data_IF_473232637790
#
_entry.id   IF_473232637790
#
_cell.length_a   1.000
_cell.length_b   1.000
_cell.length_c   1.000
_cell.angle_alpha   90.00
_cell.angle_beta   90.00
_cell.angle_gamma   90.00
#
_symmetry.space_group_name_H-M   'P 1'
#
loop_
_entity.id
_entity.type
_entity.pdbx_description
1 polymer ?
#
# COMPACT_ATOMS: atom_id res chain seq x y z
N UNK A 1 -30.42 -46.02 21.80
CA UNK A 1 -29.62 -45.19 22.33
C UNK A 1 -28.44 -45.46 21.01
N UNK A 2 -28.41 -44.74 20.05
CA UNK A 2 -27.34 -45.27 19.48
C UNK A 2 -26.60 -43.52 19.71
N UNK A 3 -24.89 -44.09 19.82
CA UNK A 3 -23.74 -42.59 20.11
C UNK A 3 -23.82 -42.83 18.70
N UNK A 4 -23.88 -41.14 18.27
CA UNK A 4 -23.12 -40.85 17.15
C UNK A 4 -21.68 -40.18 17.21
N UNK A 5 -20.54 -41.04 17.33
CA UNK A 5 -19.32 -40.57 17.26
C UNK A 5 -18.62 -39.67 16.11
N UNK A 6 -18.64 -38.02 16.49
CA UNK A 6 -17.88 -37.43 15.67
C UNK A 6 -16.73 -37.33 15.19
N UNK A 7 -15.95 -37.66 13.96
CA UNK A 7 -14.33 -37.34 13.95
C UNK A 7 -14.09 -36.32 13.43
N UNK A 8 -13.33 -35.91 14.13
CA UNK A 8 -12.95 -34.25 13.71
C UNK A 8 -11.71 -34.59 12.67
N UNK A 9 -11.78 -34.69 11.95
CA UNK A 9 -10.61 -34.83 10.27
C UNK A 9 -9.70 -33.53 10.93
N UNK A 10 -8.67 -33.51 11.37
CA UNK A 10 -7.28 -32.33 11.73
C UNK A 10 -6.72 -32.40 10.19
N UNK A 11 -7.36 -31.56 9.22
CA UNK A 11 -6.59 -30.79 8.03
C UNK A 11 -5.22 -30.43 8.64
N UNK A 12 -3.94 -30.93 8.46
CA UNK A 12 -2.73 -30.32 8.86
C UNK A 12 -2.28 -30.21 7.49
N UNK A 13 -2.45 -28.25 7.26
CA UNK A 13 -1.92 -27.80 6.06
C UNK A 13 -0.30 -27.68 6.01
N UNK A 14 0.25 -29.01 5.16
CA UNK A 14 1.69 -28.87 4.99
C UNK A 14 1.90 -27.86 4.46
N UNK A 15 2.80 -26.69 4.50
CA UNK A 15 3.21 -25.21 3.61
C UNK A 15 3.86 -26.18 2.82
N UNK A 16 4.01 -26.24 1.74
CA UNK A 16 5.02 -26.29 0.74
C UNK A 16 5.74 -25.05 0.61
N UNK A 17 6.57 -25.33 0.74
CA UNK A 17 7.69 -23.97 0.33
C UNK A 17 7.86 -23.52 -0.98
N UNK A 18 7.11 -22.36 -1.03
CA UNK A 18 6.96 -21.90 -2.58
C UNK A 18 8.51 -22.34 -3.32
N UNK A 19 7.79 -22.43 -4.15
CA UNK A 19 9.44 -23.17 -5.67
C UNK A 19 10.31 -21.47 -5.57
N UNK A 20 11.28 -20.91 -5.70
CA UNK A 20 12.18 -20.07 -5.94
C UNK A 20 11.73 -19.68 -7.24
N UNK A 21 11.12 -18.41 -7.35
CA UNK A 21 10.84 -18.09 -8.39
C UNK A 21 12.31 -17.99 -9.35
N UNK A 22 12.12 -18.48 -10.77
CA UNK A 22 13.27 -18.08 -11.66
C UNK A 22 13.41 -16.99 -11.87
N UNK A 23 13.98 -16.37 -11.26
CA UNK A 23 14.31 -14.42 -11.14
C UNK A 23 15.50 -15.12 -12.80
N UNK A 24 14.40 -14.28 -13.67
CA UNK A 24 15.04 -13.86 -15.04
C UNK A 24 15.73 -12.21 -14.54
N UNK A 25 17.22 -12.57 -14.24
CA UNK A 25 18.24 -11.57 -14.20
C UNK A 25 17.84 -10.33 -13.31
N UNK A 26 17.45 -10.45 -12.29
CA UNK A 26 17.52 -9.44 -11.05
C UNK A 26 18.59 -9.71 -10.61
N UNK A 27 19.42 -8.05 -10.69
CA UNK A 27 20.43 -7.88 -9.74
C UNK A 27 20.20 -8.42 -8.32
N UNK A 28 21.05 -8.95 -7.84
CA UNK A 28 21.07 -9.35 -6.23
C UNK A 28 21.05 -7.72 -5.10
N UNK A 29 19.84 -6.96 -5.12
CA UNK A 29 19.70 -5.95 -5.05
C UNK A 29 19.31 -6.03 -3.29
N UNK A 30 19.76 -5.09 -2.16
CA UNK A 30 20.08 -5.31 -1.03
C UNK A 30 18.79 -4.81 -0.60
N UNK A 31 18.28 -3.59 -0.94
CA UNK A 31 16.79 -3.39 -0.84
C UNK A 31 15.70 -4.01 -0.97
N UNK A 32 15.67 -4.85 -2.29
CA UNK A 32 14.60 -5.62 -1.74
C UNK A 32 14.85 -7.04 -1.45
N UNK A 33 15.85 -7.75 -0.41
CA UNK A 33 16.12 -8.43 0.09
C UNK A 33 15.36 -8.08 1.62
N UNK A 34 14.78 -7.06 1.85
CA UNK A 34 14.29 -6.62 3.18
C UNK A 34 12.73 -6.73 2.90
N UNK A 35 11.86 -7.15 1.44
CA UNK A 35 11.01 -6.99 1.25
C UNK A 35 10.32 -8.13 2.26
N UNK A 36 10.69 -9.68 2.16
CA UNK A 36 9.84 -10.64 2.94
C UNK A 36 10.10 -10.13 4.42
N UNK A 37 10.79 -9.61 5.03
CA UNK A 37 11.03 -9.48 6.50
C UNK A 37 9.60 -8.58 6.86
N UNK A 38 9.46 -7.67 6.20
CA UNK A 38 8.67 -6.94 6.41
C UNK A 38 7.27 -6.74 6.36
N UNK A 39 7.04 -7.84 5.20
CA UNK A 39 5.81 -8.33 4.66
C UNK A 39 5.18 -9.63 5.45
N UNK A 40 6.25 -10.05 6.54
CA UNK A 40 5.94 -11.39 7.38
C UNK A 40 5.45 -10.58 8.73
N UNK A 41 6.18 -9.51 9.15
CA UNK A 41 6.03 -8.89 10.19
C UNK A 41 4.65 -8.08 10.20
N UNK A 42 4.01 -7.62 9.31
CA UNK A 42 2.96 -7.10 8.75
C UNK A 42 1.98 -8.46 9.01
N UNK A 43 2.14 -9.51 8.69
CA UNK A 43 0.81 -10.35 9.09
C UNK A 43 0.99 -10.75 10.34
N UNK A 44 2.40 -11.11 10.73
CA UNK A 44 2.48 -11.76 12.37
C UNK A 44 1.89 -10.33 13.41
N UNK A 45 1.47 -9.34 13.40
CA UNK A 45 1.40 -8.13 14.29
C UNK A 45 0.05 -8.01 14.39
N UNK A 46 -0.85 -8.42 12.96
CA UNK A 46 -2.32 -7.53 12.90
C UNK A 46 -3.06 -8.06 14.26
N UNK A 47 -3.13 -7.04 15.25
CA UNK A 47 -3.95 -7.35 15.92
C UNK A 47 -3.31 -6.68 17.32
N UNK A 48 -2.23 -7.04 17.63
CA UNK A 48 -1.40 -6.11 18.94
C UNK A 48 -1.28 -4.70 19.29
N UNK A 49 -1.52 -3.92 18.44
CA UNK A 49 -1.11 -2.81 18.01
C UNK A 49 0.16 -1.86 18.60
N UNK A 50 1.14 -3.00 18.34
CA UNK A 50 2.48 -2.82 18.83
C UNK A 50 3.24 -2.56 17.49
N UNK A 51 3.19 -2.85 16.29
CA UNK A 51 3.86 -2.61 15.29
C UNK A 51 3.13 -1.59 14.07
N UNK A 52 3.86 -0.55 13.82
CA UNK A 52 3.19 0.66 13.34
C UNK A 52 2.86 0.19 12.10
N UNK A 53 1.77 0.96 11.58
CA UNK A 53 0.99 0.40 10.54
C UNK A 53 1.86 0.75 8.85
N UNK A 54 2.61 1.85 8.92
CA UNK A 54 3.43 2.53 8.52
C UNK A 54 5.04 2.17 8.30
N UNK A 55 5.10 0.38 8.92
CA UNK A 55 6.66 -0.45 9.37
C UNK A 55 7.58 0.10 7.74
N UNK A 56 6.64 -0.24 6.78
CA UNK A 56 7.59 -0.79 5.47
C UNK A 56 7.99 0.72 5.32
N UNK A 57 6.95 1.90 5.37
CA UNK A 57 7.89 2.89 5.09
C UNK A 57 9.44 3.77 5.84
N UNK A 58 9.05 3.02 7.24
CA UNK A 58 10.07 3.19 8.40
C UNK A 58 11.31 2.74 7.49
N UNK A 59 11.30 1.35 6.97
CA UNK A 59 12.20 0.69 6.81
C UNK A 59 13.00 1.61 5.19
N UNK A 60 12.24 1.84 4.65
CA UNK A 60 12.86 2.11 3.20
C UNK A 60 13.30 3.49 3.38
N UNK A 61 12.90 4.15 4.30
CA UNK A 61 13.19 5.43 4.82
C UNK A 61 14.61 5.71 5.58
N UNK A 62 14.36 4.44 6.66
CA UNK A 62 15.98 4.19 7.14
C UNK A 62 17.13 3.85 6.66
N UNK A 63 16.40 2.94 5.33
CA UNK A 63 17.31 2.86 4.08
C UNK A 63 18.44 3.42 2.77
N UNK A 64 17.16 4.50 2.75
CA UNK A 64 17.31 5.54 2.33
C UNK A 64 17.86 7.09 3.13
N UNK A 65 17.99 7.12 4.27
CA UNK A 65 18.91 7.96 4.92
C UNK A 65 20.05 7.57 5.34
N UNK A 66 20.65 6.16 5.36
CA UNK A 66 21.63 5.12 5.24
C UNK A 66 22.56 5.55 3.95
N UNK A 67 22.15 5.28 3.18
CA UNK A 67 22.58 5.09 1.58
C UNK A 67 22.93 6.74 1.26
N UNK A 68 22.34 7.50 1.74
CA UNK A 68 22.78 8.70 1.10
C UNK A 68 23.29 9.38 1.89
N UNK A 69 23.40 9.01 3.44
CA UNK A 69 24.54 9.27 4.13
C UNK A 69 25.69 9.09 3.78
N UNK A 70 26.08 8.04 2.77
CA UNK A 70 27.15 7.73 2.03
C UNK A 70 27.43 8.38 0.88
N UNK A 71 26.68 8.85 0.05
CA UNK A 71 25.88 8.94 -1.20
C UNK A 71 25.95 10.82 -1.65
N UNK A 72 25.72 11.02 -0.25
CA UNK A 72 26.05 12.82 -0.07
C UNK A 72 24.81 13.18 -1.62
N UNK A 73 23.68 12.81 -1.85
CA UNK A 73 23.22 13.07 -3.34
C UNK A 73 21.88 13.93 -3.02
N UNK A 74 21.28 13.57 -1.67
CA UNK A 74 20.07 14.30 -1.76
C UNK A 74 19.65 14.73 -0.07
N UNK A 75 18.64 15.40 -0.10
CA UNK A 75 18.68 16.04 1.30
C UNK A 75 17.90 14.89 1.90
N UNK A 76 18.97 15.34 3.40
CA UNK A 76 18.00 13.85 4.31
C UNK A 76 16.70 14.36 4.96
N UNK A 77 15.53 13.04 5.18
CA UNK A 77 14.35 13.40 5.52
C UNK A 77 14.94 13.66 7.54
N UNK A 78 15.18 12.79 8.50
CA UNK A 78 15.33 12.87 9.72
C UNK A 78 17.10 13.69 9.91
N UNK A 79 17.85 13.18 9.57
CA UNK A 79 19.13 13.71 10.42
C UNK A 79 20.46 13.56 9.06
N UNK A 80 21.18 14.80 9.56
CA UNK A 80 22.64 14.70 8.52
C UNK A 80 23.49 14.02 9.24
N UNK A 81 23.31 12.75 9.06
CA UNK A 81 24.33 11.39 9.35
C UNK A 81 25.71 11.65 8.59
N UNK A 82 26.90 11.57 9.23
CA UNK A 82 28.02 11.65 8.47
C UNK A 82 28.73 10.07 8.89
N UNK A 83 29.23 10.07 7.46
CA UNK A 83 29.49 8.79 6.97
C UNK A 83 31.12 8.42 7.12
N UNK A 84 31.74 7.46 7.45
CA UNK A 84 33.47 7.64 7.56
C UNK A 84 33.71 7.50 5.98
N UNK A 85 34.81 8.33 5.51
CA UNK A 85 35.24 7.75 4.05
C UNK A 85 35.55 6.22 3.60
N UNK A 86 34.82 5.99 2.52
CA UNK A 86 35.23 4.85 1.88
C UNK A 86 33.94 3.70 2.88
N UNK A 87 32.68 3.86 3.16
CA UNK A 87 31.75 3.20 3.91
C UNK A 87 31.04 2.74 3.21
N UNK A 88 30.29 1.32 3.45
CA UNK A 88 29.56 0.89 2.11
C UNK A 88 28.05 1.35 2.44
N UNK A 89 27.41 1.61 1.25
CA UNK A 89 26.56 1.73 1.25
C UNK A 89 25.36 0.79 1.23
N UNK A 90 25.70 -0.80 0.52
CA UNK A 90 24.98 -1.93 1.05
C UNK A 90 25.35 -1.88 2.41
N UNK A 91 26.33 -1.88 2.93
CA UNK A 91 26.21 -2.73 4.33
C UNK A 91 25.34 -1.50 5.42
N UNK A 92 25.49 -0.17 4.80
CA UNK A 92 24.52 1.20 5.71
C UNK A 92 22.59 0.81 5.57
N UNK A 93 22.15 0.04 4.21
CA UNK A 93 21.03 -0.41 3.75
C UNK A 93 20.53 -1.35 4.88
N UNK A 94 21.86 -2.07 4.75
CA UNK A 94 21.45 -3.64 5.18
C UNK A 94 21.27 -3.66 6.76
N UNK A 95 22.11 -2.92 7.50
CA UNK A 95 21.58 -2.28 9.31
C UNK A 95 20.51 -1.64 9.40
N UNK A 96 20.11 -0.80 8.48
CA UNK A 96 19.26 0.18 8.36
C UNK A 96 17.80 -0.72 8.82
N UNK A 97 17.87 -1.36 8.12
CA UNK A 97 16.36 -2.28 7.68
C UNK A 97 16.48 -3.21 9.07
N UNK A 98 17.24 -3.57 9.23
CA UNK A 98 17.16 -4.68 10.18
C UNK A 98 17.29 -4.13 11.63
N UNK A 99 18.17 -2.41 11.67
CA UNK A 99 17.41 -1.84 13.27
C UNK A 99 15.96 -1.77 13.33
N UNK A 100 15.45 -1.08 12.81
CA UNK A 100 13.89 -0.95 12.39
C UNK A 100 13.24 -2.46 12.55
N UNK A 101 13.27 -3.69 12.12
CA UNK A 101 12.45 -4.17 12.01
C UNK A 101 12.77 -5.20 13.37
N UNK A 102 13.89 -5.11 14.03
CA UNK A 102 14.40 -5.86 15.08
C UNK A 102 13.63 -4.66 16.50
N UNK A 103 13.99 -4.02 16.00
CA UNK A 103 12.67 -2.73 17.02
C UNK A 103 11.09 -3.03 16.90
N UNK A 104 10.58 -3.36 16.00
CA UNK A 104 9.02 -3.19 15.90
C UNK A 104 8.28 -5.08 15.71
N UNK A 105 9.76 -5.87 15.05
CA UNK A 105 9.17 -7.19 14.68
C UNK A 105 9.89 -8.06 16.13
N UNK A 106 9.58 -8.23 17.05
CA UNK A 106 10.79 -8.98 17.64
C UNK A 106 10.31 -10.71 17.45
N UNK A 107 9.54 -11.02 17.29
CA UNK A 107 9.05 -12.16 16.46
C UNK A 107 10.13 -12.91 15.70
N UNK A 108 10.35 -11.81 14.56
CA UNK A 108 10.60 -12.01 13.28
C UNK A 108 12.61 -12.08 13.72
N UNK A 109 13.46 -11.17 14.47
CA UNK A 109 14.65 -10.66 14.94
C UNK A 109 15.67 -12.19 14.09
N UNK A 110 15.11 -13.47 14.42
CA UNK A 110 16.21 -13.97 14.17
C UNK A 110 16.54 -14.04 12.74
N UNK A 111 15.42 -14.16 11.55
CA UNK A 111 14.92 -14.50 10.17
C UNK A 111 16.06 -13.16 9.87
N UNK A 112 15.26 -12.15 10.35
CA UNK A 112 16.26 -10.46 9.95
C UNK A 112 17.78 -10.29 10.44
N UNK A 113 18.23 -11.40 11.55
CA UNK A 113 19.51 -11.47 11.86
C UNK A 113 20.68 -11.94 10.94
N UNK A 114 19.86 -13.53 10.28
CA UNK A 114 20.34 -14.20 9.21
C UNK A 114 20.15 -13.22 7.79
N UNK A 115 19.36 -12.43 7.66
CA UNK A 115 19.25 -11.64 6.22
C UNK A 115 20.10 -10.45 6.11
N UNK A 116 20.58 -9.82 7.94
CA UNK A 116 21.72 -9.16 7.67
C UNK A 116 23.37 -9.90 7.97
N UNK A 117 23.34 -10.72 8.48
CA UNK A 117 24.72 -11.53 8.07
C UNK A 117 24.67 -11.91 6.92
N UNK A 118 23.90 -12.43 6.20
CA UNK A 118 24.35 -13.07 4.91
C UNK A 118 24.57 -10.96 3.61
N UNK A 119 23.98 -10.35 4.24
CA UNK A 119 24.04 -8.98 3.87
C UNK A 119 25.53 -8.22 3.46
N UNK A 120 26.02 -8.73 4.30
CA UNK A 120 27.15 -8.03 4.89
C UNK A 120 28.28 -8.54 4.94
N UNK A 121 28.14 -10.09 4.26
CA UNK A 121 28.90 -11.21 3.68
C UNK A 121 29.45 -10.66 2.73
N UNK A 122 28.61 -10.20 1.78
CA UNK A 122 28.82 -9.48 0.83
C UNK A 122 29.63 -8.22 0.44
N UNK A 123 30.05 -7.74 1.71
CA UNK A 123 30.68 -6.61 1.50
C UNK A 123 32.21 -6.86 2.16
N UNK A 124 33.53 -7.07 1.42
CA UNK A 124 34.50 -7.79 1.37
C UNK A 124 35.53 -7.00 2.31
N UNK A 125 35.29 -5.61 2.10
CA UNK A 125 36.50 -4.60 2.94
C UNK A 125 35.87 -4.55 4.14
N UNK A 126 36.19 -4.84 5.59
CA UNK A 126 36.17 -4.74 6.85
C UNK A 126 35.93 -3.71 7.44
N UNK A 127 36.26 -2.45 6.90
CA UNK A 127 36.74 -1.23 7.37
C UNK A 127 35.22 -0.56 6.68
N UNK A 128 34.92 -0.81 5.35
CA UNK A 128 33.48 -0.53 4.50
C UNK A 128 32.75 -0.88 5.18
N UNK A 129 32.63 -1.99 5.62
CA UNK A 129 31.52 -2.64 6.72
C UNK A 129 31.44 -2.50 7.92
N UNK A 130 32.26 -1.97 8.05
CA UNK A 130 32.11 -1.36 9.72
C UNK A 130 31.59 -0.30 9.59
N UNK A 131 31.86 0.91 8.45
CA UNK A 131 31.19 2.05 8.80
C UNK A 131 30.33 1.78 7.73
N UNK A 132 29.85 1.54 7.49
CA UNK A 132 28.06 1.62 6.58
C UNK A 132 27.10 0.78 8.17
N UNK A 133 27.62 0.01 8.88
CA UNK A 133 27.25 -0.86 10.13
C UNK A 133 27.02 0.27 10.41
N UNK A 134 27.78 1.54 11.64
CA UNK A 134 27.82 2.21 11.77
C UNK A 134 26.76 4.02 11.47
N UNK A 135 26.51 3.61 10.20
CA UNK A 135 25.70 4.54 9.80
C UNK A 135 24.16 4.01 9.94
N UNK A 136 24.29 2.77 9.55
CA UNK A 136 23.10 1.96 9.58
C UNK A 136 22.13 2.15 10.59
N UNK A 137 22.73 1.43 11.92
CA UNK A 137 22.49 1.90 12.80
C UNK A 137 21.67 3.61 13.79
N UNK A 138 22.70 4.35 13.06
CA UNK A 138 22.48 6.23 13.31
C UNK A 138 20.89 6.36 12.67
N UNK A 139 20.89 5.58 11.17
CA UNK A 139 19.85 5.87 10.58
C UNK A 139 18.73 5.11 10.69
N UNK A 140 19.06 3.75 11.42
CA UNK A 140 17.41 3.28 11.78
C UNK A 140 16.84 4.19 13.28
N UNK A 141 18.16 4.49 14.14
CA UNK A 141 17.44 5.29 15.44
C UNK A 141 16.98 6.48 14.89
N UNK A 142 17.50 7.37 14.11
CA UNK A 142 17.05 8.46 13.53
C UNK A 142 15.25 8.22 13.20
N UNK A 143 15.13 7.38 12.24
CA UNK A 143 13.63 7.40 11.51
C UNK A 143 12.83 6.50 13.02
N UNK A 144 13.21 5.87 14.07
CA UNK A 144 12.25 5.15 14.99
C UNK A 144 12.21 6.18 15.79
N UNK A 145 12.80 7.36 15.96
CA UNK A 145 12.76 8.51 17.02
C UNK A 145 11.81 9.51 16.44
N UNK A 146 11.85 9.85 15.01
CA UNK A 146 10.96 10.53 14.20
C UNK A 146 9.84 10.25 14.54
N UNK A 147 9.64 8.52 14.07
CA UNK A 147 8.34 8.04 14.27
C UNK A 147 7.21 8.30 15.64
N UNK A 148 8.06 8.08 16.63
CA UNK A 148 7.73 7.67 18.26
C UNK A 148 6.92 9.10 18.77
N UNK A 149 7.67 10.14 18.11
CA UNK A 149 7.38 11.04 18.22
C UNK A 149 6.40 11.82 17.68
N UNK A 150 5.58 11.42 16.14
CA UNK A 150 5.04 11.75 15.04
C UNK A 150 3.42 12.01 15.71
N UNK A 151 2.50 12.95 15.82
CA UNK A 151 1.62 13.30 16.32
C UNK A 151 0.19 12.94 14.77
N UNK A 152 -0.48 12.71 15.73
CA UNK A 152 -1.91 12.48 14.25
C UNK A 152 -2.68 13.44 14.56
N UNK A 153 -3.75 13.83 13.40
CA UNK A 153 -4.19 15.09 13.62
C UNK A 153 -5.91 14.12 13.24
N UNK A 154 -5.59 12.54 12.82
CA UNK A 154 -6.34 11.80 12.33
C UNK A 154 -7.78 12.13 13.32
N UNK A 155 -9.23 11.55 12.74
CA UNK A 155 -10.24 11.50 13.50
C UNK A 155 -10.27 9.77 13.61
N UNK A 156 -11.09 9.74 15.21
CA UNK A 156 -11.28 8.61 15.76
C UNK A 156 -12.72 7.74 14.43
N UNK A 157 -12.41 6.69 14.68
CA UNK A 157 -13.12 5.96 14.04
C UNK A 157 -14.72 5.99 14.51
N UNK A 158 -15.57 7.07 13.76
CA UNK A 158 -17.03 7.38 13.95
C UNK A 158 -17.35 6.47 13.17
N UNK A 159 -18.87 5.68 14.40
CA UNK A 159 -19.82 4.98 13.48
C UNK A 159 -21.16 5.57 13.64
N UNK A 160 -21.48 6.56 13.03
CA UNK A 160 -22.88 7.23 12.64
C UNK A 160 -24.05 5.89 12.81
N UNK A 161 -25.51 6.16 13.50
CA UNK A 161 -26.20 5.62 13.29
C UNK A 161 -27.07 5.57 11.74
N UNK A 162 -27.12 4.32 11.93
CA UNK A 162 -27.66 3.66 10.19
C UNK A 162 -28.89 4.77 9.78
N UNK A 163 -28.64 5.13 8.52
CA UNK A 163 -29.30 5.84 8.08
C UNK A 163 -28.90 5.46 6.83
N UNK A 164 -30.22 6.69 5.33
CA UNK A 164 -29.51 6.32 4.02
C UNK A 164 -28.63 7.40 3.60
N UNK A 165 -27.82 6.75 2.53
CA UNK A 165 -26.44 7.00 2.45
C UNK A 165 -25.47 6.71 3.26
N UNK A 166 -25.43 6.05 4.57
CA UNK A 166 -24.49 5.90 5.52
C UNK A 166 -23.97 4.53 5.69
N UNK A 167 -22.76 4.32 5.68
CA UNK A 167 -21.88 2.97 5.62
C UNK A 167 -22.88 1.87 7.03
N UNK A 168 -23.33 0.93 6.51
CA UNK A 168 -23.52 -0.23 7.47
C UNK A 168 -22.64 -1.14 7.73
N UNK A 169 -21.94 -1.46 8.53
CA UNK A 169 -20.66 -2.47 8.58
C UNK A 169 -21.45 -4.16 8.41
N UNK A 170 -20.66 -4.62 7.73
CA UNK A 170 -21.12 -5.98 7.16
C UNK A 170 -20.28 -6.93 7.95
N UNK A 171 -19.27 -6.61 8.71
CA UNK A 171 -18.54 -7.44 9.58
C UNK A 171 -17.74 -6.34 10.67
N UNK A 172 -16.94 -6.88 11.56
CA UNK A 172 -15.88 -6.35 12.12
C UNK A 172 -15.14 -5.23 11.48
N UNK A 173 -15.22 -3.63 11.87
CA UNK A 173 -14.89 -3.03 10.55
C UNK A 173 -13.35 -2.76 11.51
N UNK A 174 -12.66 -2.20 10.31
CA UNK A 174 -11.11 -2.17 10.23
C UNK A 174 -10.19 -0.74 9.17
N UNK A 175 -9.18 -0.64 9.88
CA UNK A 175 -8.60 0.46 9.55
C UNK A 175 -8.41 1.89 10.07
N UNK A 176 -9.45 1.93 11.04
CA UNK A 176 -9.68 2.95 12.14
C UNK A 176 -8.36 3.58 12.64
N UNK A 177 -7.17 2.53 12.71
CA UNK A 177 -5.83 3.00 12.77
C UNK A 177 -5.04 3.82 12.21
N UNK A 178 -5.24 3.72 11.01
CA UNK A 178 -5.14 4.10 10.03
C UNK A 178 -4.97 5.79 10.12
N UNK A 179 -6.72 6.37 10.75
CA UNK A 179 -6.60 7.41 10.28
C UNK A 179 -6.38 8.45 11.79
N UNK A 180 -5.75 7.84 12.46
CA UNK A 180 -5.35 8.23 13.69
C UNK A 180 -3.40 7.87 13.54
N UNK A 181 -3.24 7.55 12.39
CA UNK A 181 -1.54 7.54 12.34
C UNK A 181 -0.78 9.05 11.22
N UNK A 182 0.26 8.92 12.27
CA UNK A 182 0.77 10.42 11.53
C UNK A 182 1.09 10.34 9.92
N UNK A 183 0.93 11.23 9.38
CA UNK A 183 1.48 11.50 8.18
C UNK A 183 3.27 11.14 7.73
N UNK A 184 3.49 11.12 6.76
CA UNK A 184 5.31 11.23 6.50
C UNK A 184 4.87 12.91 5.40
N UNK A 185 3.86 13.04 4.30
CA UNK A 185 4.29 13.47 3.79
C UNK A 185 3.39 15.12 3.90
N UNK A 186 2.16 14.93 4.20
CA UNK A 186 1.28 15.90 4.49
C UNK A 186 1.43 16.49 5.89
N UNK A 187 0.60 17.65 5.74
CA UNK A 187 1.02 17.93 7.59
C UNK A 187 -0.35 17.57 8.05
N UNK A 188 -1.47 17.27 7.41
CA UNK A 188 -2.31 17.12 8.24
C UNK A 188 -3.21 15.31 7.90
N UNK A 189 -3.83 14.76 8.53
CA UNK A 189 -4.49 13.67 8.23
C UNK A 189 -5.73 14.25 7.07
N UNK A 190 -6.35 15.28 7.01
CA UNK A 190 -7.27 15.64 6.41
C UNK A 190 -6.70 16.96 5.15
N UNK A 191 -5.46 17.04 5.22
CA UNK A 191 -5.07 17.73 4.36
C UNK A 191 -5.10 18.14 2.84
N UNK A 192 -5.76 16.41 2.13
CA UNK A 192 -6.35 16.19 0.60
C UNK A 192 -7.25 15.36 1.05
N UNK A 193 -8.37 15.92 1.97
CA UNK A 193 -9.87 15.09 1.96
C UNK A 193 -10.41 15.47 0.97
N UNK A 194 -10.94 14.21 0.04
CA UNK A 194 -11.77 14.64 -1.13
C UNK A 194 -12.78 15.28 -0.58
N UNK A 195 -13.77 16.02 -1.62
CA UNK A 195 -15.07 16.76 -1.80
C UNK A 195 -16.31 15.65 -1.19
N UNK A 196 -17.01 15.95 -0.73
CA UNK A 196 -18.20 15.02 -0.72
C UNK A 196 -18.77 14.41 -1.21
N UNK A 197 -18.76 13.14 -1.10
CA UNK A 197 -19.86 12.59 -2.29
C UNK A 197 -21.23 12.97 -3.09
N UNK A 198 -21.27 12.66 -4.58
CA UNK A 198 -22.64 12.91 -4.91
C UNK A 198 -24.03 12.59 -3.94
N UNK A 199 -24.72 14.07 -4.21
CA UNK A 199 -26.49 14.22 -3.68
C UNK A 199 -27.04 12.83 -4.07
N UNK A 200 -27.66 11.68 -3.44
CA UNK A 200 -28.24 11.02 -3.82
C UNK A 200 -29.15 11.15 -4.77
N UNK A 201 -30.26 11.87 -4.81
CA UNK A 201 -31.01 13.12 -5.98
C UNK A 201 -29.89 13.42 -7.19
N UNK A 202 -28.93 12.97 -7.02
CA UNK A 202 -27.93 13.76 -8.39
C UNK A 202 -28.00 12.56 -9.39
N UNK A 203 -27.85 13.38 -10.66
CA UNK A 203 -28.18 12.37 -11.78
C UNK A 203 -25.86 11.15 -11.64
N UNK A 204 -25.21 12.05 -11.19
CA UNK A 204 -24.12 11.00 -10.86
C UNK A 204 -24.39 10.35 -10.12
N UNK A 205 -25.07 9.92 -9.20
CA UNK A 205 -25.13 8.89 -8.27
C UNK A 205 -26.12 7.62 -9.22
N UNK A 206 -26.84 8.03 -9.72
CA UNK A 206 -27.65 7.24 -10.27
C UNK A 206 -27.78 6.58 -11.35
N UNK A 207 -26.51 7.19 -12.38
CA UNK A 207 -25.49 6.65 -13.32
C UNK A 207 -24.63 5.79 -12.78
N UNK A 208 -23.68 6.32 -12.06
CA UNK A 208 -22.23 5.16 -11.29
C UNK A 208 -23.34 3.91 -10.36
N UNK A 209 -24.12 4.17 -9.77
CA UNK A 209 -25.24 3.05 -9.03
C UNK A 209 -25.57 2.01 -10.05
N UNK A 210 -26.15 2.41 -11.03
CA UNK A 210 -26.38 1.78 -12.17
C UNK A 210 -25.27 0.62 -13.01
N UNK A 211 -24.48 1.52 -13.27
CA UNK A 211 -22.87 0.84 -13.46
C UNK A 211 -22.48 0.28 -12.68
N UNK A 212 -22.10 0.28 -11.05
CA UNK A 212 -21.88 -0.77 -10.16
C UNK A 212 -22.76 -1.89 -10.31
N UNK A 213 -24.00 -1.60 -10.39
CA UNK A 213 -25.19 -2.89 -10.39
C UNK A 213 -25.14 -4.05 -11.09
N UNK A 214 -24.88 -3.32 -12.09
CA UNK A 214 -24.50 -4.09 -13.99
C UNK A 214 -23.19 -4.74 -13.94
N UNK A 215 -22.27 -4.37 -13.77
CA UNK A 215 -20.61 -4.78 -13.95
C UNK A 215 -20.57 -5.18 -12.63
N UNK A 216 -20.31 -4.97 -11.12
CA UNK A 216 -20.32 -5.50 -10.07
C UNK A 216 -20.77 -6.69 -9.66
N UNK A 217 -21.70 -7.23 -10.45
CA UNK A 217 -22.98 -8.43 -9.70
C UNK A 217 -21.83 -9.35 -9.71
N UNK A 218 -22.48 -10.69 -8.71
CA UNK A 218 -21.60 -11.99 -8.66
C UNK A 218 -22.03 -12.66 -9.80
N UNK A 219 -23.88 -12.37 -9.67
CA UNK A 219 -24.11 -12.87 -10.75
C UNK A 219 -25.14 -12.30 -11.76
N UNK A 220 -25.13 -12.68 -13.03
CA UNK A 220 -26.11 -11.85 -14.35
C UNK A 220 -24.92 -10.35 -14.72
N UNK A 221 -23.99 -10.19 -14.10
CA UNK A 221 -22.92 -9.47 -14.45
C UNK A 221 -23.05 -8.89 -15.74
N UNK A 222 -22.77 -7.59 -16.76
CA UNK A 222 -22.29 -8.07 -18.03
C UNK A 222 -20.84 -7.87 -17.66
N UNK A 223 -20.31 -7.94 -17.05
CA UNK A 223 -18.73 -8.14 -16.72
C UNK A 223 -18.42 -9.37 -17.77
N UNK A 224 -17.10 -9.25 -18.65
CA UNK A 224 -16.56 -10.26 -19.34
C UNK A 224 -15.64 -11.35 -18.37
N UNK A 225 -14.87 -12.49 -18.76
CA UNK A 225 -14.19 -13.40 -18.00
C UNK A 225 -12.80 -12.32 -18.02
N UNK A 226 -12.00 -11.80 -18.90
CA UNK A 226 -10.87 -10.82 -18.58
C UNK A 226 -10.88 -9.77 -17.73
N UNK A 227 -12.18 -9.02 -17.52
CA UNK A 227 -12.43 -8.40 -16.53
C UNK A 227 -12.46 -8.79 -15.20
N UNK A 228 -13.52 -10.23 -15.16
CA UNK A 228 -13.26 -10.95 -13.90
C UNK A 228 -11.58 -11.19 -12.87
N UNK A 229 -11.10 -11.71 -14.13
CA UNK A 229 -9.43 -11.55 -13.59
C UNK A 229 -8.99 -10.71 -13.32
N UNK A 230 -9.22 -9.07 -14.25
CA UNK A 230 -8.88 -8.05 -12.87
C UNK A 230 -9.51 -7.71 -12.00
N UNK A 231 -10.52 -7.83 -11.60
CA UNK A 231 -11.21 -7.67 -10.28
C UNK A 231 -10.40 -8.48 -9.32
N UNK A 232 -10.43 -10.07 -9.66
CA UNK A 232 -9.37 -11.24 -8.81
C UNK A 232 -8.09 -10.59 -8.59
N UNK A 233 -7.48 -10.59 -9.23
CA UNK A 233 -6.28 -9.68 -9.34
C UNK A 233 -6.02 -8.87 -8.02
N UNK A 234 -6.49 -7.55 -8.45
CA UNK A 234 -6.50 -6.47 -7.29
C UNK A 234 -6.83 -6.87 -6.50
N UNK A 235 -7.71 -7.29 -6.16
CA UNK A 235 -8.50 -7.77 -4.90
C UNK A 235 -8.22 -8.56 -3.99
N UNK A 236 -7.11 -9.61 -4.31
CA UNK A 236 -6.01 -10.22 -3.55
C UNK A 236 -4.82 -9.65 -3.13
N UNK A 237 -3.95 -8.77 -4.20
CA UNK A 237 -2.97 -8.25 -4.26
C UNK A 237 -2.12 -7.15 -3.42
N UNK A 238 -1.87 -6.35 -3.41
CA UNK A 238 -0.93 -5.31 -2.79
C UNK A 238 -0.63 -4.63 -4.11
N UNK A 239 -0.96 -3.22 -4.30
CA UNK A 239 -1.09 -2.05 -5.69
C UNK A 239 1.01 -1.82 -5.23
N UNK A 240 1.76 -2.29 -4.62
CA UNK A 240 3.48 -2.24 -4.16
C UNK A 240 3.66 -3.51 -5.07
N UNK A 241 3.15 -4.19 -5.41
CA UNK A 241 4.01 -5.34 -5.94
C UNK A 241 4.59 -4.85 -7.33
N UNK A 242 4.69 -3.85 -7.89
CA UNK A 242 5.34 -3.40 -9.30
C UNK A 242 6.15 -3.05 -8.89
N UNK A 243 6.56 -2.10 -7.79
CA UNK A 243 7.92 -1.58 -7.23
C UNK A 243 8.95 -2.44 -7.23
N UNK A 244 9.25 -3.92 -7.44
CA UNK A 244 9.78 -4.42 -7.76
C UNK A 244 10.42 -4.65 -8.87
N UNK A 245 9.79 -4.77 -10.07
CA UNK A 245 10.08 -4.38 -11.29
C UNK A 245 10.89 -3.36 -11.62
N UNK A 246 11.29 -1.82 -11.19
CA UNK A 246 11.82 -1.41 -10.71
C UNK A 246 12.98 -0.12 -10.13
N UNK A 247 13.31 -1.44 -9.35
CA UNK A 247 14.38 -1.40 -8.66
C UNK A 247 15.86 -2.25 -9.15
N UNK A 248 17.12 -1.42 -9.32
CA UNK A 248 17.92 -2.63 -9.57
C UNK A 248 18.24 -2.54 -11.23
N UNK A 249 16.94 -1.50 -12.08
CA UNK A 249 17.56 -1.16 -13.34
C UNK A 249 18.79 -0.88 -13.82
N UNK A 250 19.61 -1.42 -15.00
CA UNK A 250 20.49 -0.87 -15.79
C UNK A 250 20.81 0.48 -15.46
N UNK A 251 22.21 1.49 -15.09
CA UNK A 251 22.01 2.81 -15.08
C UNK A 251 21.65 3.63 -13.25
N UNK A 252 20.97 2.65 -13.13
CA UNK A 252 20.52 3.20 -11.63
C UNK A 252 21.55 2.98 -10.53
N UNK A 253 21.63 4.03 -9.89
CA UNK A 253 22.36 3.97 -8.36
C UNK A 253 21.59 3.38 -7.64
N UNK A 254 22.91 2.86 -6.45
CA UNK A 254 21.49 2.92 -5.25
C UNK A 254 20.70 3.49 -4.41
N UNK A 255 21.37 4.57 -4.31
CA UNK A 255 20.46 6.15 -3.82
C UNK A 255 19.73 6.40 -3.94
N UNK A 256 19.28 6.36 -5.97
CA UNK A 256 17.94 6.75 -6.25
C UNK A 256 16.94 5.38 -6.55
N UNK A 257 17.42 4.38 -6.35
CA UNK A 257 16.46 2.95 -6.15
C UNK A 257 15.68 3.15 -4.57
N UNK A 258 17.14 3.70 -3.55
CA UNK A 258 16.39 3.73 -1.73
C UNK A 258 15.61 4.92 -1.98
N UNK A 259 15.88 5.97 -3.06
CA UNK A 259 15.01 7.67 -2.61
C UNK A 259 13.65 7.10 -3.57
N UNK A 260 13.35 6.35 -4.40
CA UNK A 260 12.50 5.90 -5.02
C UNK A 260 11.53 5.34 -3.96
N UNK A 261 12.41 4.10 -3.84
CA UNK A 261 11.09 2.96 -2.68
C UNK A 261 11.07 3.91 -1.56
N UNK A 262 11.44 4.31 -0.76
CA UNK A 262 11.16 5.64 0.43
C UNK A 262 10.13 6.31 0.17
N UNK A 263 10.27 7.18 -1.75
CA UNK A 263 8.64 8.31 -1.75
C UNK A 263 7.72 6.85 -2.17
N UNK A 264 7.88 6.19 -2.23
CA UNK A 264 6.93 5.41 -2.82
C UNK A 264 6.21 4.90 -1.76
N UNK A 265 6.86 4.48 -0.89
CA UNK A 265 6.46 3.99 0.40
C UNK A 265 5.11 5.01 1.39
N UNK A 266 6.44 6.18 1.47
CA UNK A 266 5.65 7.66 2.43
C UNK A 266 4.37 7.55 1.64
N UNK A 267 4.28 7.72 0.33
CA UNK A 267 2.92 8.09 -0.44
C UNK A 267 1.98 7.47 -0.49
N UNK A 268 2.37 6.26 -0.31
CA UNK A 268 1.53 4.82 0.09
C UNK A 268 0.52 5.29 1.52
N UNK A 269 1.59 5.31 2.53
CA UNK A 269 1.44 5.32 4.07
C UNK A 269 0.37 6.33 4.20
N UNK A 270 0.60 7.66 3.51
CA UNK A 270 -0.19 8.73 3.56
C UNK A 270 -1.34 8.68 2.52
N UNK A 271 -1.26 8.03 1.69
CA UNK A 271 -2.78 7.70 0.77
C UNK A 271 -3.57 6.75 2.21
N UNK A 272 -3.50 6.11 3.00
CA UNK A 272 -4.07 5.43 3.75
C UNK A 272 -4.49 5.77 5.18
N UNK A 273 -3.67 6.31 5.19
CA UNK A 273 -3.70 8.06 6.64
C UNK A 273 -5.13 9.05 5.82
N UNK A 274 -4.75 9.37 4.86
CA UNK A 274 -6.02 10.43 4.24
C UNK A 274 -7.26 9.75 3.88
N UNK A 275 -6.77 8.83 3.50
CA UNK A 275 -7.60 7.88 2.71
C UNK A 275 -9.12 7.64 3.85
N UNK A 276 -8.14 6.91 4.95
CA UNK A 276 -9.12 6.76 6.42
C UNK A 276 -10.03 7.67 7.04
N UNK A 277 -9.32 8.83 7.01
CA UNK A 277 -9.50 10.23 7.44
C UNK A 277 -10.95 10.84 6.74
N UNK A 278 -10.80 10.78 5.28
CA UNK A 278 -11.61 10.96 4.20
C UNK A 278 -13.19 10.04 4.64
N UNK A 279 -12.51 8.32 4.47
CA UNK A 279 -13.81 7.91 4.87
C UNK A 279 -14.33 7.90 6.24
N UNK A 280 -14.09 8.19 7.33
CA UNK A 280 -15.00 8.52 8.51
C UNK A 280 -15.43 9.56 8.57
N UNK A 281 -15.07 10.59 7.84
CA UNK A 281 -15.53 11.87 7.47
C UNK A 281 -17.08 11.96 7.18
N UNK A 282 -16.69 11.55 5.93
CA UNK A 282 -18.09 11.17 5.13
C UNK A 282 -18.98 9.55 5.21
N UNK A 283 -18.70 8.54 5.98
CA UNK A 283 -19.19 7.30 6.20
C UNK A 283 -19.96 6.91 4.96
N UNK A 284 -19.64 7.06 3.98
CA UNK A 284 -20.91 6.75 2.77
C UNK A 284 -20.72 5.14 2.55
N UNK A 285 -21.67 4.57 1.96
CA UNK A 285 -22.52 3.39 1.97
C UNK A 285 -21.71 2.77 0.58
N UNK A 286 -21.67 1.26 1.01
CA UNK A 286 -21.30 0.55 -0.26
C UNK A 286 -22.62 -0.05 -1.02
N UNK A 287 -22.09 -0.24 -2.40
CA UNK A 287 -22.95 -0.62 -3.46
C UNK A 287 -23.81 -1.69 -2.83
N UNK A 288 -23.89 -2.78 -2.00
CA UNK A 288 -24.15 -3.99 -1.57
C UNK A 288 -25.25 -3.66 -0.79
N UNK A 289 -25.06 -2.20 0.15
CA UNK A 289 -26.12 -1.85 0.82
C UNK A 289 -27.43 -0.88 0.15
N UNK A 290 -26.64 -0.41 -0.89
CA UNK A 290 -27.58 0.66 -1.48
C UNK A 290 -28.72 0.10 -2.84
N UNK A 291 -27.85 -1.27 -2.83
CA UNK A 291 -28.04 -1.74 -4.59
C UNK A 291 -29.83 -2.08 -3.95
N UNK A 292 -29.43 -3.25 -2.45
CA UNK A 292 -30.36 -4.03 -2.01
C UNK A 292 -31.52 -3.21 -1.56
N UNK A 293 -31.18 -2.00 -0.66
CA UNK A 293 -32.21 -0.80 -0.67
C UNK A 293 -32.72 0.20 -1.41
N UNK A 294 -32.36 -0.04 -2.54
CA UNK A 294 -32.30 1.37 -4.02
C UNK A 294 -33.54 1.46 -3.25
N UNK A 295 -34.79 1.33 -2.73
CA UNK A 295 -36.00 2.62 -3.26
C UNK A 295 -36.09 3.26 -1.59
N UNK A 296 -34.81 3.44 -0.81
CA UNK A 296 -34.70 4.23 -0.26
C UNK A 296 -34.03 5.84 0.04
N UNK A 297 -33.52 5.36 -1.05
CA UNK A 297 -31.99 6.48 -1.59
C UNK A 297 -33.17 8.04 -2.07
N UNK A 298 -34.57 8.11 -2.41
CA UNK A 298 -35.09 8.76 -2.77
C UNK A 298 -34.87 9.15 -4.47
N UNK A 299 -34.58 8.67 -4.94
CA UNK A 299 -34.00 8.94 -6.61
C UNK A 299 -34.43 7.56 -7.38
N UNK A 300 -35.76 7.93 -7.94
CA UNK A 300 -36.70 7.02 -8.79
C UNK A 300 -35.95 6.78 -9.99
N UNK A 301 -34.32 6.47 -10.30
CA UNK A 301 -33.59 5.99 -11.54
C UNK A 301 -33.26 4.94 -10.36
N UNK A 302 -33.00 4.78 -9.17
CA UNK A 302 -32.12 3.75 -8.96
C UNK A 302 -33.34 2.73 -8.53
N UNK A 303 -32.36 1.58 -9.24
CA UNK A 303 -33.52 0.59 -9.18
C UNK A 303 -32.92 -0.78 -7.69
N UNK A 304 -33.68 -0.81 -7.27
CA UNK A 304 -33.47 -1.56 -6.22
C UNK A 304 -33.56 -3.50 -6.74
N UNK A 305 -32.51 -4.05 -6.11
CA UNK A 305 -31.97 -6.05 -6.31
C UNK A 305 -31.78 -6.13 -5.27
N UNK A 306 -32.92 -6.72 -4.46
CA UNK A 306 -32.36 -7.39 -2.59
C UNK A 306 -31.31 -8.34 -2.62
N UNK A 307 -31.46 -8.98 -3.51
CA UNK A 307 -30.74 -10.41 -3.72
C UNK A 307 -29.36 -10.15 -4.48
N UNK A 308 -29.22 -8.94 -5.00
CA UNK A 308 -27.30 -8.59 -5.12
C UNK A 308 -26.52 -8.05 -4.47
N UNK A 309 -25.22 -9.49 -5.19
CA UNK A 309 -24.46 -9.86 -4.08
C UNK A 309 -23.19 -9.30 -5.23
N UNK A 310 -22.60 -8.38 -4.45
CA UNK A 310 -20.78 -7.90 -5.35
C UNK A 310 -20.24 -9.43 -6.06
N UNK A 311 -19.30 -9.16 -6.60
CA UNK A 311 -18.47 -9.70 -7.01
C UNK A 311 -17.15 -10.74 -5.85
N UNK A 312 -16.96 -9.75 -5.68
CA UNK A 312 -16.20 -9.96 -4.50
C UNK A 312 -16.24 -9.62 -2.61
N UNK A 313 -16.05 -10.08 -2.07
CA UNK A 313 -16.64 -9.20 -0.38
C UNK A 313 -16.21 -7.90 -0.42
N UNK A 314 -16.97 -7.55 0.26
CA UNK A 314 -17.34 -6.10 0.30
C UNK A 314 -16.36 -5.80 1.45
N UNK A 315 -15.15 -4.60 1.53
CA UNK A 315 -14.36 -4.37 2.15
C UNK A 315 -14.72 -3.71 3.39
N UNK A 316 -14.58 -4.11 4.73
CA UNK A 316 -14.95 -3.84 6.00
C UNK A 316 -14.93 -2.38 6.83
N UNK A 317 -14.94 -1.24 5.85
CA UNK A 317 -15.10 -0.28 5.73
C UNK A 317 -15.73 1.01 4.94
N UNK A 318 -16.36 2.07 5.25
CA UNK A 318 -16.72 3.16 4.51
C UNK A 318 -16.11 3.32 3.20
N UNK A 319 -17.52 2.97 2.24
CA UNK A 319 -16.77 3.30 0.79
C UNK A 319 -16.07 4.52 0.02
N UNK A 320 -16.59 5.62 0.57
CA UNK A 320 -16.13 6.94 -0.39
C UNK A 320 -14.45 7.65 0.58
N UNK A 321 -13.41 7.45 0.00
CA UNK A 321 -13.32 7.56 -1.30
C UNK A 321 -12.38 6.24 -1.80
N UNK A 322 -12.62 5.97 -2.76
CA UNK A 322 -11.84 4.26 -3.34
C UNK A 322 -10.50 3.94 -3.24
N UNK A 323 -10.70 3.26 -1.77
CA UNK A 323 -8.78 2.66 -1.41
C UNK A 323 -8.14 3.02 -2.24
N UNK A 324 -7.85 1.66 -3.17
CA UNK A 324 -6.76 0.70 -4.15
C UNK A 324 -6.67 2.14 -5.32
N UNK A 325 -7.56 3.08 -5.08
CA UNK A 325 -7.41 4.13 -6.53
C UNK A 325 -6.51 5.11 -5.72
N UNK A 326 -6.26 5.14 -4.34
CA UNK A 326 -5.74 6.39 -3.76
C UNK A 326 -4.56 5.71 -3.96
N UNK A 327 -4.00 4.70 -3.38
CA UNK A 327 -2.65 4.00 -3.16
C UNK A 327 -1.78 3.53 -3.94
N UNK A 328 -2.64 3.39 -5.33
CA UNK A 328 -2.49 2.92 -6.95
C UNK A 328 -1.99 4.07 -7.48
N UNK A 329 -2.85 5.09 -7.43
CA UNK A 329 -2.43 6.84 -7.96
C UNK A 329 -1.61 7.49 -7.31
N UNK A 330 -1.30 7.26 -6.04
CA UNK A 330 -0.09 7.32 -5.10
C UNK A 330 1.04 6.96 -5.74
N UNK A 331 1.36 5.86 -5.78
CA UNK A 331 2.15 4.92 -6.16
C UNK A 331 2.58 5.29 -7.68
N UNK A 332 1.51 5.23 -8.25
CA UNK A 332 1.86 5.67 -9.85
C UNK A 332 2.36 7.12 -10.16
N UNK A 333 2.26 7.95 -9.27
CA UNK A 333 2.99 9.42 -9.18
C UNK A 333 4.02 9.51 -9.01
N UNK A 334 4.39 8.86 -8.21
CA UNK A 334 5.93 8.23 -7.87
C UNK A 334 6.75 7.58 -8.56
N UNK A 335 5.87 6.40 -9.49
CA UNK A 335 6.67 6.29 -10.70
C UNK A 335 7.09 6.62 -11.70
N UNK A 336 5.71 8.04 -11.82
CA UNK A 336 5.75 8.68 -13.28
C UNK A 336 6.94 9.37 -13.04
N UNK A 337 6.89 10.33 -11.54
CA UNK A 337 7.89 11.42 -12.11
C UNK A 337 9.49 10.86 -11.60
N UNK A 338 9.61 9.92 -11.30
CA UNK A 338 10.40 8.91 -11.19
C UNK A 338 11.40 8.54 -12.63
N UNK A 339 10.27 7.92 -13.54
CA UNK A 339 10.77 7.57 -14.93
C UNK A 339 10.54 7.98 -15.77
N UNK A 340 9.09 8.92 -15.85
CA UNK A 340 8.56 9.98 -16.82
C UNK A 340 7.85 8.93 -18.23
N UNK A 341 7.42 9.17 -19.13
CA UNK A 341 6.57 8.65 -20.26
C UNK A 341 8.13 7.60 -20.78
N UNK A 342 9.07 7.30 -20.55
CA UNK A 342 10.18 6.44 -20.87
C UNK A 342 10.48 4.84 -19.72
N UNK A 343 9.53 4.91 -19.15
CA UNK A 343 9.29 3.98 -17.76
C UNK A 343 9.42 2.86 -18.93
N UNK A 344 10.23 1.77 -18.20
CA UNK A 344 10.32 0.12 -18.46
C UNK A 344 9.14 -0.54 -18.22
N UNK A 345 8.87 -1.52 -19.29
CA UNK A 345 7.12 -2.01 -19.38
C UNK A 345 7.14 -2.67 -17.95
N UNK A 346 6.34 -2.72 -17.12
CA UNK A 346 6.27 -3.41 -15.71
C UNK A 346 5.20 -4.78 -16.40
N UNK A 347 5.68 -6.10 -15.93
CA UNK A 347 5.48 -7.37 -16.13
C UNK A 347 5.28 -8.03 -15.44
N UNK A 348 4.04 -8.37 -14.81
CA UNK A 348 3.49 -9.12 -13.42
C UNK A 348 3.80 -10.64 -14.16
N UNK A 349 4.47 -11.57 -13.96
CA UNK A 349 3.82 -12.71 -14.53
C UNK A 349 3.66 -14.08 -13.31
N UNK A 350 2.55 -14.13 -12.63
CA UNK A 350 2.15 -14.66 -11.62
C UNK A 350 1.94 -15.68 -11.61
N UNK A 351 2.00 -17.15 -10.49
CA UNK A 351 1.54 -18.57 -10.68
C UNK A 351 -0.36 -18.06 -10.37
N UNK A 352 -1.15 -18.67 -11.46
CA UNK A 352 -2.15 -18.61 -11.71
C UNK A 352 -2.86 -17.53 -11.88
N UNK A 353 -2.14 -16.50 -12.64
CA UNK A 353 -2.81 -14.97 -12.82
C UNK A 353 -2.89 -15.04 -14.47
N UNK A 354 -3.68 -14.38 -15.24
CA UNK A 354 -2.72 -13.75 -16.41
C UNK A 354 -2.00 -12.67 -16.66
N UNK A 355 -1.01 -12.87 -17.45
CA UNK A 355 -0.13 -11.92 -17.70
C UNK A 355 -0.37 -10.54 -17.93
N UNK A 356 0.30 -9.43 -16.91
CA UNK A 356 0.06 -8.38 -16.77
C UNK A 356 1.27 -7.29 -17.57
N UNK A 357 0.78 -6.03 -18.27
CA UNK A 357 1.62 -5.57 -18.79
C UNK A 357 1.26 -4.12 -18.64
N UNK A 358 2.13 -3.30 -18.23
CA UNK A 358 1.27 -1.80 -18.11
C UNK A 358 3.13 -1.01 -18.73
N UNK A 359 2.83 -0.52 -19.73
CA UNK A 359 3.54 -0.03 -20.60
C UNK A 359 4.47 1.75 -19.94
N UNK A 360 2.75 1.93 -19.22
CA UNK A 360 2.96 3.65 -18.58
C UNK A 360 2.54 3.57 -16.80
N UNK A 361 2.79 4.06 -16.12
CA UNK A 361 2.17 4.06 -14.72
C UNK A 361 0.67 4.52 -14.82
N UNK A 362 0.10 5.37 -15.85
CA UNK A 362 -1.60 5.60 -15.97
C UNK A 362 -2.02 4.23 -16.37
N UNK A 363 -1.27 3.41 -17.07
CA UNK A 363 -2.08 1.43 -17.41
C UNK A 363 -2.39 1.20 -16.02
N UNK A 364 -1.18 1.26 -15.69
CA UNK A 364 -1.40 0.41 -14.18
C UNK A 364 -2.29 1.21 -13.09
N UNK A 365 -2.17 2.65 -13.11
CA UNK A 365 -3.52 3.10 -12.33
C UNK A 365 -5.02 2.96 -12.78
N UNK A 366 -5.25 2.95 -13.99
CA UNK A 366 -6.05 2.74 -14.64
C UNK A 366 -7.15 1.43 -14.53
N UNK A 367 -6.07 0.17 -14.72
CA UNK A 367 -6.25 -1.27 -14.01
C UNK A 367 -6.74 -1.50 -13.02
N UNK A 368 -6.34 -0.85 -11.85
CA UNK A 368 -6.34 -1.16 -10.47
C UNK A 368 -7.38 -0.22 -10.04
N UNK A 369 -8.00 0.87 -10.70
CA UNK A 369 -8.92 1.50 -9.77
C UNK A 369 -10.56 0.82 -10.97
N UNK A 370 -10.54 0.20 -11.76
CA UNK A 370 -11.23 -0.31 -12.69
C UNK A 370 -11.37 -1.67 -12.19
N UNK A 371 -10.70 -2.19 -11.58
CA UNK A 371 -10.92 -3.84 -10.99
C UNK A 371 -12.32 -3.60 -9.69
N UNK A 372 -12.08 -2.39 -9.18
CA UNK A 372 -12.53 -1.77 -8.12
C UNK A 372 -14.12 -1.70 -8.48
N UNK A 373 -14.24 -1.27 -9.45
CA UNK A 373 -15.72 -1.19 -10.20
C UNK A 373 -16.53 -2.68 -10.26
N UNK A 374 -15.69 -3.61 -11.04
CA UNK A 374 -15.57 -5.20 -11.68
C UNK A 374 -15.69 -5.58 -10.37
N UNK A 375 -15.17 -5.62 -9.12
CA UNK A 375 -15.36 -6.34 -7.92
C UNK A 375 -16.90 -5.72 -7.38
N UNK A 376 -17.57 -5.01 -7.67
CA UNK A 376 -18.64 -4.57 -7.02
C UNK A 376 -18.30 -3.97 -5.75
N UNK A 377 -17.28 -3.05 -5.26
CA UNK A 377 -17.13 -2.48 -4.40
C UNK A 377 -16.77 -1.02 -3.83
N UNK A 378 -17.19 -0.55 -5.30
CA UNK A 378 -16.66 0.90 -5.61
C UNK A 378 -17.52 1.38 -6.88
N UNK A 379 -18.53 2.91 -6.65
CA UNK A 379 -18.75 3.73 -7.63
C UNK A 379 -17.91 4.65 -8.17
N UNK A 380 -18.22 4.78 -9.76
CA UNK A 380 -17.00 5.83 -10.24
C UNK A 380 -17.04 6.64 -9.83
N UNK A 381 -17.58 7.83 -8.82
CA UNK A 381 -17.28 8.73 -8.29
C UNK A 381 -16.22 8.50 -7.23
N UNK A 382 -16.33 7.55 -7.08
CA UNK A 382 -15.42 7.05 -5.72
C UNK A 382 -14.20 7.02 -6.57
N UNK A 383 -14.23 6.06 -7.27
CA UNK A 383 -12.47 6.00 -7.57
C UNK A 383 -12.15 7.42 -8.56
N UNK A 384 -12.87 8.22 -9.41
CA UNK A 384 -12.06 9.43 -9.48
C UNK A 384 -11.84 10.57 -8.25
N UNK A 385 -12.38 10.45 -7.70
CA UNK A 385 -12.11 11.04 -6.30
C UNK A 385 -10.99 10.56 -5.57
N UNK A 386 -10.85 9.23 -5.50
CA UNK A 386 -9.32 8.51 -5.37
C UNK A 386 -8.30 8.63 -5.96
N UNK A 387 -8.56 8.25 -7.43
CA UNK A 387 -7.68 8.72 -8.13
C UNK A 387 -7.05 10.54 -7.99
N UNK A 388 -7.85 11.15 -7.82
CA UNK A 388 -7.41 12.50 -8.06
C UNK A 388 -6.78 12.57 -6.64
N UNK A 389 -6.93 12.51 -5.54
CA UNK A 389 -6.43 12.30 -4.11
C UNK A 389 -5.35 11.98 -3.84
N UNK A 390 -4.99 10.26 -4.14
CA UNK A 390 -3.68 9.79 -4.74
C UNK A 390 -2.50 10.63 -6.02
N UNK A 391 -2.89 11.18 -6.60
CA UNK A 391 -1.76 11.58 -7.66
C UNK A 391 -1.61 12.51 -7.12
N UNK A 392 -2.31 14.03 -6.21
CA UNK A 392 -1.72 15.05 -5.14
C UNK A 392 -0.83 14.38 -4.50
N UNK A 393 -1.29 13.31 -3.44
CA UNK A 393 -0.36 12.60 -2.14
C UNK A 393 1.25 12.69 -3.03
N UNK A 394 0.63 11.55 -4.15
CA UNK A 394 2.43 11.23 -4.85
C UNK A 394 3.27 12.71 -5.40
N UNK A 395 2.44 13.94 -5.96
CA UNK A 395 3.03 14.44 -6.61
C UNK A 395 3.54 15.62 -4.82
N UNK A 396 3.09 15.62 -4.19
CA UNK A 396 3.54 16.26 -2.69
C UNK A 396 4.99 15.22 -2.11
N UNK A 397 4.80 14.04 -2.41
CA UNK A 397 6.19 13.41 -2.03
C UNK A 397 7.45 13.80 -2.89
N UNK A 398 6.96 13.72 -4.21
CA UNK A 398 8.29 14.01 -4.86
C UNK A 398 8.87 15.68 -4.29
N UNK A 399 7.27 16.87 -4.19
CA UNK A 399 7.95 17.82 -4.03
C UNK A 399 8.78 18.30 -2.88
N UNK A 400 8.35 17.49 -2.09
CA UNK A 400 8.27 18.04 -0.33
C UNK A 400 9.67 17.29 0.05
N UNK A 401 10.18 16.22 -0.57
CA UNK A 401 11.10 15.25 0.18
C UNK A 401 12.43 14.81 -0.61
N UNK A 402 13.66 14.15 -0.23
CA UNK A 402 14.84 13.76 -0.81
C UNK A 402 15.01 14.56 -2.07
N UNK A 403 14.83 15.87 -2.18
CA UNK A 403 15.50 17.05 -3.14
C UNK A 403 16.92 16.81 -3.57
N UNK A 404 17.87 16.69 -4.76
CA UNK A 404 19.22 16.62 -4.75
C UNK A 404 19.65 18.22 -4.14
N UNK A 405 20.91 18.00 -3.94
CA UNK A 405 21.78 18.65 -2.74
C UNK A 405 22.24 19.47 -3.96
N UNK A 406 22.22 20.93 -3.93
CA UNK A 406 22.63 22.08 -4.56
C UNK A 406 22.15 22.11 -6.55
N UNK A 407 20.84 22.04 -6.05
CA UNK A 407 19.57 22.64 -6.79
C UNK A 407 18.58 23.73 -6.13
#
# INVERSE_FOLDING_TARGET
MRRIVAQLFLFSASVLPLPALAQSGVVDNVLLRWVEQHDTCDQNTTGDGATPRDLRAMVYVAMFEAVNAVAGTYQPFAAKIMAAPGSSSEAAAAQAAHGVIANYCPKQRTAADAVLASSLALVRESAARAGGVAVGRKAAAAIIAVRANAKTTGLDGVYPAAAVGVYVPTATQIGDAWSRSAPWVLRTNSELRSPAPPLLSSEIWSRDYEEVRRMGAKSGSSRTEPQSDVAQFWGTRSVRIVLRQLVGLPGRSLVDDARFLALAEMAWADAYVSLFDAKYAWNFWRPVTAIRGGAIDGNDRTVPDAEWAPFLETPMHPEYPCGHCVSSSAVGTVIRAEFGDRMPTIVLDLPGALLRRYPTAASYMDEVSESRLLAGAHYQFSMDAGKAMGVLIGELAVERHFRPVGR
#
